data_IF_658692293386
#
_entry.id   IF_658692293386
#
_cell.length_a   1.000
_cell.length_b   1.000
_cell.length_c   1.000
_cell.angle_alpha   90.00
_cell.angle_beta   90.00
_cell.angle_gamma   90.00
#
_symmetry.space_group_name_H-M   'P 1'
#
loop_
_entity.id
_entity.type
_entity.pdbx_description
1 polymer ?
#
# COMPACT_ATOMS: atom_id res chain seq x y z
N UNK A 1 18.89 2.31 -6.28
CA UNK A 1 18.81 1.01 -5.15
C UNK A 1 18.81 -0.39 -6.08
N UNK A 2 18.35 -0.77 -7.07
CA UNK A 2 18.09 -2.24 -7.53
C UNK A 2 19.58 -2.40 -8.16
N UNK A 3 20.17 -1.65 -8.40
CA UNK A 3 21.55 -1.60 -8.96
C UNK A 3 22.69 -1.72 -7.81
N UNK A 4 22.35 -1.37 -6.79
CA UNK A 4 23.54 -1.34 -5.18
C UNK A 4 23.16 -2.81 -4.81
N UNK A 5 21.86 -2.90 -4.43
CA UNK A 5 21.57 -4.25 -3.72
C UNK A 5 21.26 -5.67 -4.94
N UNK A 6 21.58 -5.55 -6.10
CA UNK A 6 21.01 -7.15 -6.97
C UNK A 6 19.56 -7.49 -6.82
N UNK A 7 19.18 -8.25 -7.48
CA UNK A 7 17.91 -8.90 -7.28
C UNK A 7 17.76 -9.09 -6.12
N UNK A 8 18.22 -9.57 -5.25
CA UNK A 8 18.03 -10.47 -4.25
C UNK A 8 17.16 -9.71 -3.03
N UNK A 9 18.60 -8.37 -2.84
CA UNK A 9 19.06 -7.29 -2.17
C UNK A 9 17.57 -6.33 -2.48
N UNK A 10 16.89 -6.31 -3.44
CA UNK A 10 15.72 -5.57 -3.89
C UNK A 10 14.67 -6.41 -3.48
N UNK A 11 14.65 -7.46 -3.59
CA UNK A 11 13.17 -8.41 -3.37
C UNK A 11 13.05 -8.51 -1.73
N UNK A 12 14.40 -8.33 -0.79
CA UNK A 12 14.25 -8.60 0.79
C UNK A 12 13.36 -7.18 0.72
N UNK A 13 14.19 -5.65 0.12
CA UNK A 13 13.55 -4.50 0.57
C UNK A 13 12.46 -4.25 0.58
N UNK A 14 11.95 -4.54 -0.83
CA UNK A 14 10.66 -4.66 -1.27
C UNK A 14 9.70 -5.15 -0.22
N UNK A 15 9.95 -6.71 0.13
CA UNK A 15 9.46 -7.39 1.24
C UNK A 15 9.29 -6.70 2.67
N UNK A 16 10.33 -6.20 3.01
CA UNK A 16 9.78 -5.41 4.15
C UNK A 16 9.46 -4.13 4.07
N UNK A 17 9.67 -3.39 2.93
CA UNK A 17 8.46 -2.15 3.01
C UNK A 17 7.47 -2.20 2.99
N UNK A 18 6.68 -3.39 1.97
CA UNK A 18 5.76 -3.64 1.75
C UNK A 18 4.82 -4.16 2.78
N UNK A 19 5.56 -5.11 4.00
CA UNK A 19 5.06 -5.65 4.89
C UNK A 19 4.56 -4.52 6.15
N UNK A 20 5.17 -3.44 5.95
CA UNK A 20 5.05 -2.47 6.71
C UNK A 20 4.01 -1.22 6.55
N UNK A 21 3.70 -1.46 5.42
CA UNK A 21 2.49 -0.23 4.87
C UNK A 21 1.56 -1.34 4.69
N UNK A 22 1.56 -2.60 4.50
CA UNK A 22 0.49 -3.47 4.35
C UNK A 22 -0.56 -3.42 5.83
N UNK A 23 0.34 -3.14 7.18
CA UNK A 23 0.53 -3.26 8.10
C UNK A 23 -0.29 -2.26 8.53
N UNK A 24 0.03 -0.95 8.30
CA UNK A 24 -0.86 0.28 8.21
C UNK A 24 -1.83 0.19 7.90
N UNK A 25 -1.92 -0.29 6.84
CA UNK A 25 -3.74 -0.25 5.91
C UNK A 25 -4.62 -1.34 6.85
N UNK A 26 -4.23 -2.50 7.31
CA UNK A 26 -5.18 -3.35 7.86
C UNK A 26 -5.21 -2.94 9.23
N UNK A 27 -4.45 -2.26 10.14
CA UNK A 27 -4.65 -1.74 11.51
C UNK A 27 -5.71 -0.44 11.59
N UNK A 28 -5.94 -0.24 10.14
CA UNK A 28 -7.24 1.13 9.99
C UNK A 28 -8.39 0.52 9.62
N UNK A 29 -8.03 -1.12 9.32
CA UNK A 29 -9.50 -1.54 8.64
C UNK A 29 -9.31 -1.72 7.09
N UNK A 30 -8.64 -1.02 6.72
CA UNK A 30 -8.26 -1.18 5.35
C UNK A 30 -8.04 -2.34 4.48
N UNK A 31 -8.68 -2.57 2.85
CA UNK A 31 -8.76 -3.60 2.06
C UNK A 31 -6.92 -3.02 1.35
N UNK A 32 -6.53 -4.50 1.36
CA UNK A 32 -5.31 -3.88 0.29
C UNK A 32 -5.75 -5.03 -1.21
N UNK A 33 -5.92 -4.01 -2.08
CA UNK A 33 -5.72 -4.20 -3.59
C UNK A 33 -5.36 -5.54 -4.43
N UNK A 34 -4.21 -4.92 -4.73
CA UNK A 34 -3.02 -5.08 -5.51
C UNK A 34 -2.35 -4.28 -5.31
N UNK A 35 -0.87 -5.21 -5.54
CA UNK A 35 0.46 -4.58 -5.71
C UNK A 35 0.78 -4.40 -7.41
N UNK A 36 1.00 -2.78 -7.72
CA UNK A 36 0.95 -2.77 -9.36
C UNK A 36 3.09 -2.42 -8.80
N UNK A 37 3.44 -3.65 -9.53
CA UNK A 37 5.53 -3.17 -9.14
C UNK A 37 5.70 -2.71 -7.97
N UNK A 38 6.08 -1.62 -7.64
CA UNK A 38 6.52 -1.41 -6.03
C UNK A 38 5.07 -0.29 -5.99
N UNK A 39 4.80 -0.34 -6.17
CA UNK A 39 3.29 0.41 -5.62
C UNK A 39 2.02 -0.26 -5.19
N UNK A 40 1.38 0.47 -4.14
CA UNK A 40 0.43 -0.60 -3.37
C UNK A 40 -1.26 0.28 -3.75
N UNK A 41 -2.04 -0.70 -3.85
CA UNK A 41 -3.73 0.09 -4.47
C UNK A 41 -4.18 -0.74 -3.39
N UNK A 42 -4.94 0.37 -2.36
CA UNK A 42 -5.56 -0.32 -1.03
C UNK A 42 -7.27 0.85 -0.94
N UNK A 43 -8.41 0.45 -0.39
CA UNK A 43 -9.11 0.86 -0.50
C UNK A 43 -9.98 0.40 0.91
N UNK A 44 -10.34 1.67 1.33
CA UNK A 44 -11.24 1.83 2.58
C UNK A 44 -12.62 1.80 2.65
N UNK A 45 -13.67 1.16 3.24
CA UNK A 45 -14.95 1.11 2.81
C UNK A 45 -15.20 -0.18 2.08
N UNK A 46 -14.48 -1.38 1.63
CA UNK A 46 -14.39 -2.31 1.34
C UNK A 46 -14.72 -3.64 1.48
N UNK A 47 -14.68 -4.32 1.61
CA UNK A 47 -16.05 -4.79 0.76
C UNK A 47 -17.79 -4.05 1.77
N UNK A 48 -17.30 -3.40 2.60
CA UNK A 48 -18.32 -3.28 3.21
C UNK A 48 -18.00 -1.61 3.65
N UNK A 49 -18.66 -0.53 3.45
CA UNK A 49 -18.76 0.94 4.09
C UNK A 49 -18.96 0.92 5.24
N UNK A 50 -18.04 2.03 5.85
CA UNK A 50 -18.33 2.72 7.15
C UNK A 50 -18.18 4.02 7.40
N UNK A 51 -18.62 4.92 7.83
CA UNK A 51 -19.30 6.17 8.33
C UNK A 51 -17.52 6.70 8.15
N UNK A 52 -16.76 5.93 8.94
CA UNK A 52 -15.24 6.77 9.28
C UNK A 52 -14.57 6.29 7.88
N UNK A 53 -14.75 5.86 6.98
CA UNK A 53 -13.64 5.06 5.77
C UNK A 53 -12.97 6.17 5.51
N UNK A 54 -13.08 7.38 5.32
CA UNK A 54 -12.25 8.33 4.76
C UNK A 54 -11.52 8.85 5.73
N UNK A 55 -11.75 8.83 6.75
CA UNK A 55 -10.92 9.37 8.41
C UNK A 55 -9.86 8.18 8.44
N UNK A 56 -9.63 6.84 8.40
CA UNK A 56 -9.53 5.48 8.48
C UNK A 56 -8.21 6.00 7.42
N UNK A 57 -8.58 6.22 6.01
CA UNK A 57 -8.04 5.89 5.36
C UNK A 57 -6.56 7.54 5.21
N UNK A 58 -6.98 8.33 5.80
CA UNK A 58 -5.99 9.52 6.00
C UNK A 58 -5.04 8.83 7.20
N UNK A 59 -5.38 8.33 8.10
CA UNK A 59 -4.95 7.55 9.42
C UNK A 59 -3.71 6.65 9.35
N UNK A 60 -4.12 6.04 8.25
CA UNK A 60 -3.29 4.89 7.73
C UNK A 60 -2.32 5.70 6.97
N UNK A 61 -2.61 6.49 5.96
CA UNK A 61 -1.74 7.15 4.83
C UNK A 61 -0.38 7.90 6.15
N UNK A 62 -0.89 8.92 6.81
CA UNK A 62 0.07 9.68 7.99
C UNK A 62 1.04 8.43 9.02
N UNK A 63 0.32 7.40 9.21
CA UNK A 63 1.13 5.83 9.98
C UNK A 63 1.94 5.43 8.70
N UNK A 64 1.65 5.72 7.65
CA UNK A 64 2.96 5.08 6.93
C UNK A 64 4.08 5.74 6.46
N UNK A 65 3.43 7.11 6.56
CA UNK A 65 5.05 7.96 5.81
C UNK A 65 5.57 8.02 7.37
N UNK A 66 4.85 8.27 8.75
CA UNK A 66 5.70 8.21 10.30
C UNK A 66 6.60 6.91 10.17
N UNK A 67 6.36 6.06 9.65
CA UNK A 67 6.55 4.38 10.32
C UNK A 67 7.74 4.28 9.17
N UNK A 68 7.86 5.16 7.59
CA UNK A 68 8.70 4.88 6.64
C UNK A 68 10.21 5.88 7.23
N UNK A 69 9.33 7.02 7.60
CA UNK A 69 10.57 7.82 8.19
C UNK A 69 11.31 6.77 9.43
N UNK A 70 10.61 6.69 10.49
CA UNK A 70 11.53 5.51 11.28
C UNK A 70 12.34 4.76 10.84
N UNK A 71 11.89 3.89 9.98
CA UNK A 71 12.62 2.94 9.17
C UNK A 71 14.14 3.52 8.24
N UNK A 72 13.34 4.48 7.97
CA UNK A 72 14.43 5.13 7.16
C UNK A 72 15.77 5.61 8.24
N UNK A 73 15.54 6.09 8.77
CA UNK A 73 16.61 6.14 9.94
C UNK A 73 16.96 4.96 10.28
N UNK A 74 16.47 4.07 10.16
CA UNK A 74 17.48 2.90 10.78
C UNK A 74 19.00 2.42 9.73
N UNK A 75 17.67 2.46 8.07
CA UNK A 75 18.48 2.78 6.85
C UNK A 75 19.35 3.02 7.42
N UNK A 76 19.54 4.71 7.11
CA UNK A 76 20.96 5.34 7.47
C UNK A 76 21.88 5.00 7.95
N UNK A 77 20.92 4.63 9.43
CA UNK A 77 22.22 3.90 10.82
C UNK A 77 23.27 3.14 10.11
N UNK A 78 22.66 2.08 9.01
CA UNK A 78 23.15 0.96 8.45
C UNK A 78 24.11 1.76 7.07
N UNK A 79 23.92 3.00 6.94
CA UNK A 79 24.84 3.30 5.54
C UNK A 79 23.99 2.66 4.31
N UNK A 80 22.78 2.59 4.41
CA UNK A 80 21.83 2.29 3.43
C UNK A 80 21.15 3.54 3.19
N UNK A 81 20.84 3.64 1.90
CA UNK A 81 19.84 4.99 1.48
C UNK A 81 18.64 4.73 1.96
N UNK A 82 17.82 5.87 2.13
CA UNK A 82 16.57 5.79 2.67
C UNK A 82 15.60 5.51 1.27
N UNK A 83 14.17 5.37 1.04
CA UNK A 83 13.45 5.22 0.56
C UNK A 83 12.47 6.57 0.41
N UNK A 84 12.26 6.84 -0.66
CA UNK A 84 10.71 7.65 -0.82
C UNK A 84 9.99 7.16 -1.44
N UNK A 85 8.35 7.39 -1.11
CA UNK A 85 6.99 7.10 -1.02
C UNK A 85 6.16 8.14 -1.29
N UNK A 86 5.83 8.28 -2.67
CA UNK A 86 4.49 9.33 -2.94
C UNK A 86 3.06 8.72 -2.70
N UNK A 87 2.24 9.44 -1.70
CA UNK A 87 0.90 8.51 -1.16
C UNK A 87 0.05 9.88 -1.85
N UNK A 88 -1.10 9.32 -2.66
CA UNK A 88 -2.13 9.83 -3.08
C UNK A 88 -3.47 9.19 -2.70
N UNK A 89 -4.41 10.31 -1.99
CA UNK A 89 -6.06 9.77 -1.80
C UNK A 89 -6.92 10.21 -2.38
N UNK A 90 -7.88 9.42 -2.49
CA UNK A 90 -8.88 10.03 -3.27
C UNK A 90 -10.43 9.13 -2.72
N UNK A 91 -10.96 10.17 -2.97
CA UNK A 91 -12.57 9.48 -2.70
C UNK A 91 -13.84 9.71 -3.66
N UNK A 92 -14.30 8.31 -3.79
CA UNK A 92 -15.18 8.30 -5.09
C UNK A 92 -16.25 7.13 -5.26
N UNK A 93 -16.95 7.48 -5.83
CA UNK A 93 -18.21 5.93 -5.71
C UNK A 93 -17.20 5.12 -6.61
N UNK A 94 -17.05 3.77 -6.68
CA UNK A 94 -16.42 2.92 -7.13
C UNK A 94 -17.52 1.59 -7.47
N UNK A 95 -16.73 0.66 -8.62
CA UNK A 95 -17.55 -0.88 -8.28
C UNK A 95 -16.33 -1.32 -8.57
N UNK A 96 -16.80 -2.66 -7.61
CA UNK A 96 -16.03 -3.54 -6.94
C UNK A 96 -16.36 -4.47 -7.18
N UNK A 97 -15.81 -5.60 -7.82
CA UNK A 97 -15.83 -7.11 -7.93
C UNK A 97 -14.72 -8.14 -8.41
N UNK A 98 -15.41 -9.07 -8.94
CA UNK A 98 -14.31 -10.32 -9.42
C UNK A 98 -14.76 -10.43 -10.99
N UNK A 99 -13.11 -9.90 -11.53
CA UNK A 99 -13.25 -9.29 -13.07
C UNK A 99 -12.35 -10.27 -13.99
N UNK A 100 -13.10 -11.11 -14.57
CA UNK A 100 -11.94 -11.95 -15.16
C UNK A 100 -13.12 -13.24 -15.86
N UNK A 101 -11.94 -14.17 -16.40
CA UNK A 101 -12.66 -15.69 -16.75
C UNK A 101 -12.79 -16.44 -15.61
N UNK A 102 -13.81 -17.59 -15.72
CA UNK A 102 -14.15 -18.71 -15.24
C UNK A 102 -12.92 -19.32 -14.25
N UNK A 103 -11.99 -19.20 -15.07
CA UNK A 103 -10.45 -19.67 -14.44
C UNK A 103 -9.68 -18.90 -13.84
N UNK A 104 -9.80 -17.75 -14.47
CA UNK A 104 -8.92 -16.85 -13.48
C UNK A 104 -9.49 -15.27 -13.36
N UNK A 105 -9.64 -15.20 -12.51
CA UNK A 105 -10.66 -13.80 -12.07
C UNK A 105 -10.27 -13.01 -10.75
N UNK A 106 -10.11 -11.75 -11.04
CA UNK A 106 -9.26 -11.02 -10.10
C UNK A 106 -10.23 -9.90 -9.72
N UNK A 107 -10.30 -9.35 -8.42
CA UNK A 107 -11.63 -8.38 -7.48
C UNK A 107 -10.45 -7.18 -7.70
N UNK A 108 -11.11 -6.13 -8.31
CA UNK A 108 -10.80 -4.98 -8.49
C UNK A 108 -11.64 -3.85 -8.57
N UNK A 109 -11.26 -2.41 -8.91
CA UNK A 109 -12.38 -1.60 -8.53
C UNK A 109 -11.96 -0.93 -9.30
N UNK A 110 -13.36 0.16 -10.16
CA UNK A 110 -13.52 0.65 -10.78
C UNK A 110 -13.56 1.61 -10.49
N UNK A 111 -13.54 3.30 -11.14
CA UNK A 111 -14.21 4.09 -10.31
C UNK A 111 -15.69 4.40 -11.56
N UNK A 112 -16.59 5.38 -10.84
CA UNK A 112 -17.27 5.64 -11.52
C UNK A 112 -17.23 7.34 -11.45
N UNK A 113 -17.31 7.66 -12.59
CA UNK A 113 -17.52 9.52 -12.30
C UNK A 113 -19.08 9.63 -13.46
#
# INVERSE_FOLDING_TARGET
ITESLGAQGTVKLLNEYFEIMVECISEQGGMLDKFIGDAIMAAFGLPISHEDDEDRGVKAGINMISRLWKWNELREKDGKPPLDMGLGLNTDKIVAGNIGSQKRMDYTMIGME
#
